data_IF_194143760835
#
_entry.id   IF_194143760835
#
_cell.length_a   1.000
_cell.length_b   1.000
_cell.length_c   1.000
_cell.angle_alpha   90.00
_cell.angle_beta   90.00
_cell.angle_gamma   90.00
#
_symmetry.space_group_name_H-M   'P 1'
#
loop_
_entity.id
_entity.type
_entity.pdbx_description
1 polymer ?
#
# COMPACT_ATOMS: atom_id res chain seq x y z
N UNK A 1 34.04 -28.15 1.42
CA UNK A 1 32.77 -27.35 1.67
C UNK A 1 33.05 -26.18 1.72
N UNK A 2 32.09 -25.39 0.61
CA UNK A 2 31.90 -23.99 0.91
C UNK A 2 30.38 -23.64 1.69
N UNK A 3 30.51 -23.68 3.02
CA UNK A 3 29.68 -23.22 3.68
C UNK A 3 28.83 -22.03 3.57
N UNK A 4 27.58 -22.43 2.70
CA UNK A 4 26.39 -21.36 2.05
C UNK A 4 25.97 -20.46 3.24
N UNK A 5 26.27 -19.46 3.33
CA UNK A 5 25.50 -17.88 4.14
C UNK A 5 24.18 -17.91 3.77
N UNK A 6 23.55 -18.22 4.67
CA UNK A 6 21.81 -18.02 4.37
C UNK A 6 21.81 -16.91 4.51
N UNK A 7 21.40 -15.50 3.88
CA UNK A 7 21.38 -14.33 3.75
C UNK A 7 20.15 -13.90 4.42
N UNK A 8 19.31 -14.41 5.21
CA UNK A 8 18.03 -13.98 5.56
C UNK A 8 18.56 -13.75 7.42
N UNK A 9 19.58 -12.50 7.53
CA UNK A 9 19.50 -11.88 8.78
C UNK A 9 18.18 -11.04 9.04
N UNK A 10 17.26 -11.12 9.61
CA UNK A 10 16.69 -11.03 10.42
C UNK A 10 16.91 -9.63 11.05
N UNK A 11 17.22 -8.44 10.62
CA UNK A 11 17.55 -6.72 11.08
C UNK A 11 16.52 -6.38 11.98
N UNK A 12 15.21 -7.17 12.50
CA UNK A 12 14.30 -7.01 14.08
C UNK A 12 15.35 -7.68 15.01
N UNK A 13 16.12 -8.39 15.16
CA UNK A 13 17.10 -9.01 16.11
C UNK A 13 18.08 -7.85 16.63
N UNK A 14 18.41 -6.98 15.20
CA UNK A 14 19.33 -5.96 15.81
C UNK A 14 18.93 -4.86 16.30
N UNK A 15 17.57 -4.29 16.26
CA UNK A 15 17.07 -2.62 16.77
C UNK A 15 16.83 -2.51 18.19
N UNK A 16 17.17 -1.56 18.54
CA UNK A 16 16.82 -1.06 19.79
C UNK A 16 15.26 -1.26 20.53
N UNK A 17 14.80 -1.81 21.49
CA UNK A 17 13.28 -2.25 22.15
C UNK A 17 13.03 -1.04 22.34
N UNK A 18 11.46 -0.81 21.52
CA UNK A 18 10.62 0.25 20.69
C UNK A 18 10.63 1.14 19.72
N UNK A 19 12.22 0.02 18.95
CA UNK A 19 12.17 0.81 17.87
C UNK A 19 11.06 0.15 16.90
N UNK A 20 10.36 1.47 16.05
CA UNK A 20 8.91 1.29 15.24
C UNK A 20 9.24 1.55 13.44
N UNK A 21 9.13 0.57 12.99
CA UNK A 21 8.60 1.12 11.30
C UNK A 21 7.40 2.47 10.95
N UNK A 22 7.72 3.81 10.98
CA UNK A 22 6.73 4.23 10.52
C UNK A 22 7.40 6.08 10.39
N UNK A 23 7.60 4.95 8.69
CA UNK A 23 8.07 6.01 7.70
C UNK A 23 6.98 7.09 7.37
N UNK A 24 7.58 8.60 7.26
CA UNK A 24 6.55 9.04 6.56
C UNK A 24 6.46 8.70 5.00
N UNK A 25 5.06 9.92 4.57
CA UNK A 25 4.59 9.64 2.78
C UNK A 25 5.70 9.61 2.11
N UNK A 26 6.74 10.64 2.35
CA UNK A 26 7.57 11.20 1.63
C UNK A 26 8.69 9.45 1.44
N UNK A 27 9.31 9.32 2.81
CA UNK A 27 10.27 8.40 2.76
C UNK A 27 9.57 6.83 2.24
N UNK A 28 8.13 6.74 2.57
CA UNK A 28 7.75 5.30 1.87
C UNK A 28 7.96 5.44 0.31
N UNK A 29 8.33 6.88 -0.29
CA UNK A 29 7.77 7.03 -1.67
C UNK A 29 9.42 6.82 -2.41
N UNK A 30 10.46 7.24 -1.76
CA UNK A 30 11.61 7.54 -2.03
C UNK A 30 12.58 6.88 -1.73
N UNK A 31 12.31 6.17 -0.66
CA UNK A 31 12.87 4.95 -0.23
C UNK A 31 12.37 3.45 -0.18
N UNK A 32 11.17 3.45 -0.87
CA UNK A 32 10.57 1.95 -0.84
C UNK A 32 9.71 1.78 -2.71
N UNK A 33 9.42 2.68 -2.40
CA UNK A 33 8.28 2.43 -4.10
C UNK A 33 9.35 3.07 -5.46
N UNK A 34 10.12 4.01 -4.82
CA UNK A 34 11.06 4.38 -6.26
C UNK A 34 12.12 3.41 -6.46
N UNK A 35 12.99 2.91 -5.24
CA UNK A 35 13.71 1.64 -5.27
C UNK A 35 12.65 0.37 -5.84
N UNK A 36 12.33 -0.11 -5.19
CA UNK A 36 11.11 -1.32 -6.12
C UNK A 36 10.99 -1.43 -7.57
N UNK A 37 10.53 0.28 -7.82
CA UNK A 37 10.66 0.01 -9.64
C UNK A 37 11.78 0.04 -10.45
N UNK A 38 13.17 0.83 -9.60
CA UNK A 38 14.70 1.34 -9.90
C UNK A 38 15.09 -0.18 -10.12
N UNK A 39 15.24 -0.75 -9.33
CA UNK A 39 15.93 -1.90 -8.32
C UNK A 39 15.08 -3.74 -8.49
N UNK A 40 14.75 -3.89 -9.18
CA UNK A 40 13.70 -5.20 -9.75
C UNK A 40 14.54 -6.27 -10.30
N UNK A 41 15.15 -7.23 -8.89
CA UNK A 41 13.77 -7.36 -7.39
C UNK A 41 14.62 -7.00 -6.39
N UNK A 42 13.85 -6.04 -5.68
CA UNK A 42 13.82 -5.06 -4.45
C UNK A 42 13.22 -5.77 -3.43
N UNK A 43 14.49 -6.19 -2.31
CA UNK A 43 14.48 -7.27 -1.00
C UNK A 43 13.57 -6.29 0.12
N UNK A 44 12.62 -6.55 0.61
CA UNK A 44 12.59 -5.61 1.69
C UNK A 44 11.69 -6.70 2.83
N UNK A 45 12.38 -6.75 3.60
CA UNK A 45 11.81 -7.51 4.94
C UNK A 45 10.23 -7.07 5.62
N UNK A 46 10.13 -5.44 5.27
CA UNK A 46 8.48 -5.04 5.91
C UNK A 46 7.61 -4.85 4.41
N UNK A 47 8.19 -5.62 2.98
CA UNK A 47 6.80 -4.86 2.16
C UNK A 47 6.32 -6.48 1.67
N UNK A 48 5.22 -6.60 1.64
CA UNK A 48 4.74 -7.65 0.59
C UNK A 48 4.34 -7.26 -0.33
N UNK A 49 4.78 -8.42 -1.54
CA UNK A 49 4.47 -8.01 -2.97
C UNK A 49 2.55 -8.88 -2.82
N UNK A 50 1.76 -8.11 -3.55
CA UNK A 50 0.45 -8.54 -3.21
C UNK A 50 -0.17 -7.98 -4.94
N UNK A 51 -1.13 -9.02 -5.36
CA UNK A 51 -2.18 -8.26 -6.47
C UNK A 51 -3.39 -7.02 -5.54
N UNK A 52 -3.41 -6.30 -6.78
CA UNK A 52 -4.23 -5.39 -6.38
C UNK A 52 -5.93 -5.98 -6.21
N UNK A 53 -5.88 -6.95 -6.96
CA UNK A 53 -7.27 -7.33 -6.84
C UNK A 53 -7.05 -8.31 -5.07
N UNK A 54 -6.05 -9.07 -4.93
CA UNK A 54 -6.12 -9.38 -3.64
C UNK A 54 -6.20 -8.93 -2.43
N UNK A 55 -5.87 -7.34 -2.71
CA UNK A 55 -5.96 -5.93 -1.33
C UNK A 55 -7.54 -5.27 -1.49
N UNK A 56 -7.62 -5.31 -2.51
CA UNK A 56 -9.25 -4.50 -2.69
C UNK A 56 -10.54 -5.74 -2.36
N UNK A 57 -10.43 -6.86 -2.60
CA UNK A 57 -11.50 -7.85 -2.44
C UNK A 57 -11.58 -8.46 -0.99
N UNK A 58 -10.45 -8.29 -0.54
CA UNK A 58 -10.26 -8.86 0.78
C UNK A 58 -10.47 -7.91 2.64
N UNK A 59 -11.23 -8.61 3.54
CA UNK A 59 -11.57 -7.50 4.52
C UNK A 59 -10.18 -7.49 5.09
N UNK A 60 -10.18 -6.39 5.78
CA UNK A 60 -8.82 -5.88 6.43
C UNK A 60 -8.30 -6.96 7.32
N UNK A 61 -8.76 -8.03 8.14
CA UNK A 61 -8.66 -9.19 9.01
C UNK A 61 -7.87 -10.10 8.19
N UNK A 62 -7.59 -10.17 6.92
CA UNK A 62 -6.61 -11.42 6.08
C UNK A 62 -5.40 -10.91 6.32
N UNK A 63 -4.91 -9.69 6.47
CA UNK A 63 -3.79 -9.14 6.27
C UNK A 63 -2.79 -9.16 7.47
N UNK A 64 -1.70 -9.90 7.24
CA UNK A 64 -0.76 -9.69 8.35
C UNK A 64 0.55 -8.18 8.54
N UNK A 65 0.73 -8.36 7.41
CA UNK A 65 1.16 -7.20 6.80
C UNK A 65 0.82 -6.08 6.89
N UNK A 66 1.51 -4.58 7.32
CA UNK A 66 0.88 -3.41 7.06
C UNK A 66 1.53 -2.46 6.44
N UNK A 67 2.69 -2.80 5.28
CA UNK A 67 2.77 -2.73 3.99
C UNK A 67 2.82 -3.34 2.60
N UNK A 68 2.59 -2.79 1.79
CA UNK A 68 2.28 -3.57 0.21
C UNK A 68 3.00 -2.97 -0.48
N UNK A 69 3.90 -3.91 -1.50
CA UNK A 69 3.96 -3.44 -2.72
C UNK A 69 2.76 -3.83 -4.18
N UNK A 70 2.02 -3.05 -4.54
CA UNK A 70 0.56 -3.72 -5.18
C UNK A 70 1.22 -3.48 -6.57
N UNK A 71 1.14 -4.59 -6.99
CA UNK A 71 1.34 -5.27 -8.26
C UNK A 71 0.33 -4.52 -8.86
N UNK A 72 -0.01 -3.30 -9.97
CA UNK A 72 -0.53 -2.45 -10.81
C UNK A 72 -1.17 -3.01 -12.79
N UNK A 73 -1.86 -3.95 -12.37
CA UNK A 73 -2.28 -4.10 -13.70
C UNK A 73 -2.87 -2.71 -14.49
N UNK A 74 -3.15 -3.03 -15.88
CA UNK A 74 -3.67 -2.12 -16.52
C UNK A 74 -5.20 -2.07 -16.26
N UNK A 75 -5.94 -2.48 -15.52
CA UNK A 75 -7.30 -2.60 -14.83
C UNK A 75 -7.68 -2.33 -13.48
N UNK A 76 -6.85 -1.90 -12.81
CA UNK A 76 -6.46 -1.53 -11.28
C UNK A 76 -7.87 -0.25 -10.81
N UNK A 77 -7.86 0.60 -11.88
CA UNK A 77 -9.34 1.50 -11.38
C UNK A 77 -10.74 0.69 -11.76
N UNK A 78 -10.60 -0.01 -12.72
CA UNK A 78 -11.98 -0.68 -12.96
C UNK A 78 -11.92 -1.59 -11.50
N UNK A 79 -10.47 -2.67 -10.98
CA UNK A 79 -10.82 -3.48 -10.21
C UNK A 79 -11.89 -2.64 -9.05
N UNK A 80 -10.83 -0.83 -8.60
CA UNK A 80 -11.63 -0.58 -7.33
C UNK A 80 -13.47 -0.42 -7.70
N UNK A 81 -13.62 0.22 -8.47
CA UNK A 81 -15.10 0.18 -8.96
C UNK A 81 -15.88 -1.27 -9.16
N UNK A 82 -15.35 -2.44 -9.28
CA UNK A 82 -16.26 -3.47 -9.35
C UNK A 82 -15.84 -4.34 -7.88
N UNK A 83 -15.11 -3.61 -6.96
CA UNK A 83 -14.56 -4.25 -5.59
C UNK A 83 -15.71 -3.56 -4.49
N UNK A 84 -16.64 -2.33 -4.91
CA UNK A 84 -17.64 -1.76 -4.41
C UNK A 84 -18.81 -2.24 -4.90
N UNK A 85 -19.26 -2.73 -6.37
CA UNK A 85 -20.58 -3.16 -6.77
C UNK A 85 -21.22 -4.60 -6.45
N UNK A 86 -19.69 -5.17 -6.66
CA UNK A 86 -20.60 -6.80 -5.82
C UNK A 86 -19.90 -6.98 -4.42
N UNK A 87 -20.10 -5.75 -3.40
CA UNK A 87 -19.95 -5.74 -2.12
C UNK A 87 -19.19 -6.20 -1.30
N UNK A 88 -17.80 -6.74 -1.96
CA UNK A 88 -15.95 -7.03 -1.64
C UNK A 88 -16.00 -8.39 -1.04
N UNK A 89 -15.32 -8.72 0.09
CA UNK A 89 -15.95 -9.86 0.67
C UNK A 89 -17.16 -9.69 1.30
N UNK A 90 -18.19 -11.03 0.86
CA UNK A 90 -19.53 -10.83 1.63
C UNK A 90 -19.85 -10.23 2.87
N UNK A 91 -18.34 -9.64 3.79
CA UNK A 91 -18.36 -9.21 5.42
C UNK A 91 -18.52 -7.23 4.73
N UNK A 92 -18.19 -6.73 3.60
CA UNK A 92 -18.18 -5.15 3.31
C UNK A 92 -16.83 -5.15 1.96
N UNK A 93 -16.72 -3.89 1.46
CA UNK A 93 -15.92 -3.44 0.60
C UNK A 93 -14.64 -1.73 1.21
N UNK A 94 -13.69 -1.77 -0.03
CA UNK A 94 -13.37 -0.57 0.19
C UNK A 94 -13.31 0.20 -0.97
N UNK A 95 -13.89 1.48 -0.27
CA UNK A 95 -14.09 2.49 -1.41
C UNK A 95 -12.66 3.62 -1.12
N UNK A 96 -12.47 4.61 -2.01
CA UNK A 96 -11.78 5.76 -1.79
C UNK A 96 -12.32 7.28 -1.67
N UNK A 97 -11.98 7.73 -0.89
CA UNK A 97 -12.24 8.61 0.14
C UNK A 97 -11.55 10.09 -0.28
N UNK A 98 -12.43 11.14 -0.67
CA UNK A 98 -11.67 12.09 -0.83
C UNK A 98 -10.92 12.93 -1.96
N UNK A 99 -10.20 13.52 -2.01
CA UNK A 99 -9.11 14.29 -3.68
C UNK A 99 -7.90 13.31 -2.87
N UNK A 100 -7.69 12.73 -4.42
CA UNK A 100 -6.02 12.28 -4.55
C UNK A 100 -5.34 13.45 -3.87
N UNK A 101 -4.56 13.23 -3.28
CA UNK A 101 -3.33 14.26 -2.50
C UNK A 101 -1.93 14.06 -4.00
N UNK A 102 -0.86 14.96 -3.41
CA UNK A 102 0.37 14.96 -3.67
C UNK A 102 1.04 14.52 -2.65
N UNK A 103 2.02 14.07 -3.03
CA UNK A 103 3.34 13.60 -1.97
C UNK A 103 3.91 14.46 -2.75
N UNK A 104 4.94 14.95 -1.84
CA UNK A 104 6.02 16.41 -2.64
C UNK A 104 7.45 16.11 -1.67
N UNK A 105 8.39 16.62 -2.50
CA UNK A 105 9.29 16.91 -2.26
C UNK A 105 9.58 18.02 -1.30
N UNK A 106 10.97 18.19 -0.79
CA UNK A 106 11.30 19.40 0.13
C UNK A 106 11.39 20.78 -1.01
N UNK A 107 11.37 20.67 -2.14
CA UNK A 107 11.57 21.27 -3.24
C UNK A 107 9.80 21.16 -3.79
N UNK A 108 9.52 20.90 -3.45
CA UNK A 108 7.81 20.93 -3.82
C UNK A 108 7.61 19.96 -5.10
N UNK A 109 8.69 19.58 -5.73
CA UNK A 109 8.14 18.44 -6.51
C UNK A 109 7.06 17.40 -6.34
N UNK A 110 6.45 16.81 -7.43
CA UNK A 110 5.22 15.79 -7.08
C UNK A 110 5.98 14.30 -6.92
N UNK A 111 6.49 13.41 -5.97
CA UNK A 111 7.04 12.41 -6.16
C UNK A 111 5.62 11.06 -6.56
N UNK A 112 4.76 11.56 -5.60
CA UNK A 112 3.32 10.17 -6.39
C UNK A 112 2.47 10.97 -5.93
N UNK A 113 1.22 10.31 -6.48
CA UNK A 113 -0.17 10.24 -5.89
C UNK A 113 -0.56 9.65 -4.90
N UNK A 114 -1.11 10.16 -3.81
CA UNK A 114 -1.22 9.41 -2.66
C UNK A 114 -2.77 9.35 -3.05
N UNK A 115 -3.76 8.25 -2.58
CA UNK A 115 -5.19 7.73 -2.52
C UNK A 115 -5.80 6.60 -1.42
N UNK A 116 -6.71 7.40 -0.77
CA UNK A 116 -7.02 6.98 1.02
C UNK A 116 -8.31 6.40 0.12
N UNK A 117 -8.05 4.95 0.62
CA UNK A 117 -9.58 4.10 1.02
C UNK A 117 -9.59 3.62 2.37
N UNK A 118 -10.84 4.12 2.51
CA UNK A 118 -11.56 3.13 3.80
C UNK A 118 -12.12 1.83 3.39
N UNK A 119 -12.45 0.87 4.46
CA UNK A 119 -13.37 -0.46 4.32
C UNK A 119 -14.38 -0.22 5.15
N UNK A 120 -15.59 -0.12 4.39
CA UNK A 120 -16.95 -0.22 5.10
C UNK A 120 -17.34 -1.88 5.24
N UNK A 121 -17.96 -2.16 6.33
CA UNK A 121 -18.67 -3.53 6.65
C UNK A 121 -20.03 -3.25 5.89
N UNK A 122 -20.89 -4.41 6.05
CA UNK A 122 -22.08 -4.46 4.72
C UNK A 122 -21.85 -4.38 3.24
N UNK A 123 -23.20 -4.41 3.09
CA UNK A 123 -23.61 -3.95 1.64
C UNK A 123 -23.62 -2.72 1.39
N UNK A 124 -23.32 -2.11 -0.08
CA UNK A 124 -23.15 -0.55 -0.26
C UNK A 124 -24.41 0.14 0.25
N UNK A 125 -25.45 -0.24 0.37
CA UNK A 125 -26.79 0.21 0.24
C UNK A 125 -27.11 0.49 2.48
N UNK A 126 -26.44 -0.38 2.67
CA UNK A 126 -26.48 -0.60 4.31
C UNK A 126 -24.75 -0.44 5.63
N UNK A 127 -24.08 0.17 4.48
CA UNK A 127 -22.93 0.30 4.58
C UNK A 127 -22.01 0.63 5.68
N UNK A 128 -21.50 0.22 6.72
CA UNK A 128 -21.04 1.23 7.95
C UNK A 128 -19.16 1.63 7.74
N UNK A 129 -19.09 2.38 8.22
CA UNK A 129 -17.52 2.91 8.27
C UNK A 129 -16.65 2.27 8.88
N UNK A 130 -15.84 2.06 8.70
CA UNK A 130 -14.85 0.86 9.67
C UNK A 130 -13.66 1.67 10.01
N UNK A 131 -13.08 1.70 11.10
CA UNK A 131 -11.46 2.38 10.95
C UNK A 131 -10.62 1.77 10.24
N UNK A 132 -10.35 0.89 9.43
CA UNK A 132 -9.52 0.25 8.26
C UNK A 132 -9.50 1.18 7.33
N UNK A 133 -8.08 1.66 7.04
CA UNK A 133 -7.93 2.63 5.53
C UNK A 133 -6.70 1.99 5.30
N UNK A 134 -6.38 1.96 3.83
CA UNK A 134 -5.37 1.79 3.01
C UNK A 134 -5.07 3.52 2.09
N UNK A 135 -4.04 3.82 2.69
CA UNK A 135 -2.94 4.58 1.76
C UNK A 135 -2.21 3.86 0.26
N UNK A 136 -2.39 4.41 -0.53
CA UNK A 136 -2.30 4.02 -2.17
C UNK A 136 -1.21 5.24 -2.20
N UNK A 137 0.03 4.65 -2.55
CA UNK A 137 1.06 5.82 -3.16
C UNK A 137 1.14 5.26 -5.17
N UNK A 138 0.65 5.94 -5.74
CA UNK A 138 1.84 5.95 -7.37
C UNK A 138 2.18 6.72 -7.81
N UNK A 139 3.42 5.73 -8.40
CA UNK A 139 4.51 7.23 -9.10
C UNK A 139 3.28 7.69 -10.59
N UNK A 140 4.30 9.01 -10.79
CA UNK A 140 3.82 9.64 -11.82
C UNK A 140 4.20 8.36 -13.29
N UNK A 141 3.21 7.99 -14.66
CA UNK A 141 3.67 7.20 -15.41
C UNK A 141 4.83 7.86 -16.03
N UNK A 142 4.83 8.94 -16.38
CA UNK A 142 6.72 9.31 -16.63
C UNK A 142 7.74 8.61 -16.32
N UNK A 143 7.88 8.46 -14.61
CA UNK A 143 8.73 7.66 -13.93
C UNK A 143 8.59 6.29 -14.38
N UNK A 144 8.09 5.85 -15.11
CA UNK A 144 8.07 4.40 -15.22
C UNK A 144 8.64 4.22 -16.81
N UNK A 145 8.48 5.42 -17.23
CA UNK A 145 9.01 5.57 -18.80
C UNK A 145 10.15 5.89 -19.06
N UNK A 146 10.44 7.00 -17.92
CA UNK A 146 12.10 7.33 -17.92
C UNK A 146 12.77 5.96 -17.45
N UNK A 147 12.47 5.10 -16.63
CA UNK A 147 13.45 3.96 -15.94
C UNK A 147 12.90 2.66 -17.07
N UNK A 148 12.46 3.17 -17.82
CA UNK A 148 12.07 1.54 -18.66
C UNK A 148 11.51 0.25 -18.28
N UNK A 149 10.24 0.80 -17.16
CA UNK A 149 9.92 -0.51 -16.27
C UNK A 149 8.69 -0.75 -16.72
N UNK A 150 8.83 -1.94 -16.96
CA UNK A 150 7.56 -2.65 -17.56
C UNK A 150 6.59 -2.77 -16.48
N UNK A 151 6.68 -3.04 -15.49
CA UNK A 151 5.83 -3.70 -14.02
C UNK A 151 5.37 -2.43 -13.72
N UNK A 152 4.48 -2.07 -13.36
CA UNK A 152 3.63 -0.98 -12.52
C UNK A 152 3.44 -1.41 -10.89
N UNK A 153 4.66 -0.99 -10.12
CA UNK A 153 4.21 -0.76 -8.97
C UNK A 153 3.66 0.23 -8.02
N UNK A 154 2.44 0.47 -6.69
CA UNK A 154 2.56 1.09 -6.14
C UNK A 154 2.75 0.72 -4.89
N UNK A 155 3.09 1.69 -3.78
CA UNK A 155 3.12 1.32 -2.29
C UNK A 155 1.54 1.48 -1.39
N UNK A 156 1.29 0.47 -0.69
CA UNK A 156 0.55 0.52 0.31
C UNK A 156 0.65 0.28 1.51
N UNK A 157 -0.30 1.34 2.44
CA UNK A 157 -0.21 1.46 3.55
C UNK A 157 -1.66 0.93 4.19
N UNK A 158 -1.87 -0.44 4.80
CA UNK A 158 -2.55 -0.67 6.05
C UNK A 158 -2.77 -0.38 6.95
N UNK A 159 -3.38 0.74 7.54
CA UNK A 159 -4.10 1.17 8.92
C UNK A 159 -5.07 0.91 9.60
N UNK A 160 -5.25 0.38 10.75
CA UNK A 160 -6.67 0.69 11.72
C UNK A 160 -6.27 2.04 12.46
N UNK A 161 -7.11 3.36 12.08
CA UNK A 161 -7.55 3.65 13.05
C UNK A 161 -8.08 3.98 14.43
N UNK A 162 -7.55 4.52 15.66
CA UNK A 162 -7.93 4.63 17.18
C UNK A 162 -9.50 5.35 16.72
N UNK A 163 -10.60 4.39 17.69
CA UNK A 163 -11.73 5.07 17.74
C UNK A 163 -11.53 6.93 17.86
N UNK A 164 -12.21 7.52 16.86
CA UNK A 164 -12.33 8.75 17.39
C UNK A 164 -14.09 8.98 17.61
N UNK A 165 -13.66 8.25 19.17
CA UNK A 165 -15.63 8.61 19.55
C UNK A 165 -15.04 10.06 20.22
N UNK A 166 -16.09 11.26 20.23
CA UNK A 166 -16.09 12.46 20.79
C UNK A 166 -15.10 13.75 20.37
N UNK A 167 -15.43 14.67 19.61
CA UNK A 167 -16.10 15.98 20.39
C UNK A 167 -17.79 16.47 19.38
#
# INVERSE_FOLDING_TARGET
MEDQVDGNEDYGDKLPVGFRFLPTDVELVTHYLINKVIYNPFSSFIFQEINATELYTKSPKNFREWFFFIYMDMNIDNMHNKAIEKGGDELGFWQSIGDRKCVKDTNGNILATKITFIYFSGSPSHRKKTHWRIDEFRLPIQFYTLHNSKEKWAAGRLARGRDYTSF
#
